data_IF_359626311746
#
_entry.id   IF_359626311746
#
_cell.length_a   1.000
_cell.length_b   1.000
_cell.length_c   1.000
_cell.angle_alpha   90.00
_cell.angle_beta   90.00
_cell.angle_gamma   90.00
#
_symmetry.space_group_name_H-M   'P 1'
#
loop_
_entity.id
_entity.type
_entity.pdbx_description
1 polymer ?
#
# COMPACT_ATOMS: atom_id res chain seq x y z
N UNK A 1 -1.46 -12.58 15.57
CA UNK A 1 -1.15 -13.24 16.79
C UNK A 1 0.09 -13.03 17.10
N UNK A 2 1.47 -12.63 16.27
CA UNK A 2 2.78 -12.25 16.51
C UNK A 2 3.01 -10.92 17.19
N UNK A 3 2.28 -10.15 17.11
CA UNK A 3 2.21 -9.09 17.99
C UNK A 3 2.07 -9.32 19.38
N UNK A 4 0.77 -10.11 19.60
CA UNK A 4 0.53 -10.37 21.11
C UNK A 4 1.58 -11.34 21.70
N UNK A 5 2.23 -12.62 20.82
CA UNK A 5 3.10 -12.98 21.41
C UNK A 5 4.39 -12.41 21.56
N UNK A 6 4.46 -10.75 21.04
CA UNK A 6 5.59 -10.14 21.36
C UNK A 6 5.40 -9.07 22.55
N UNK A 7 4.63 -9.22 23.21
CA UNK A 7 3.94 -8.58 24.52
C UNK A 7 3.26 -7.60 24.22
N UNK A 8 2.91 -7.54 23.05
CA UNK A 8 2.32 -5.89 22.30
C UNK A 8 0.79 -6.01 22.29
N UNK A 9 -0.13 -5.14 22.15
CA UNK A 9 -1.37 -5.21 22.44
C UNK A 9 -1.76 -5.02 20.25
N UNK A 10 -2.07 -5.68 19.86
CA UNK A 10 -2.16 -5.96 18.34
C UNK A 10 -2.88 -4.20 17.93
N UNK A 11 -3.67 -4.17 18.64
CA UNK A 11 -4.58 -2.99 18.69
C UNK A 11 -3.60 -1.66 18.11
N UNK A 12 -2.60 -1.69 18.47
CA UNK A 12 -1.51 -0.55 18.99
C UNK A 12 -0.28 -0.53 17.49
N UNK A 13 -0.80 -1.60 16.39
CA UNK A 13 -0.20 -1.17 15.43
C UNK A 13 -1.23 -1.22 14.02
N UNK A 14 -1.07 0.31 13.77
CA UNK A 14 -1.61 0.13 12.29
C UNK A 14 -1.34 -0.12 11.16
N UNK A 15 -1.49 -0.26 10.02
CA UNK A 15 -2.10 -0.94 9.36
C UNK A 15 -2.25 -0.06 7.75
N UNK A 16 -1.26 0.01 7.29
CA UNK A 16 -1.27 0.86 5.87
C UNK A 16 -1.36 -0.23 4.73
N UNK A 17 -2.47 -0.08 4.08
CA UNK A 17 -1.98 -0.49 2.26
C UNK A 17 -1.00 0.48 1.75
N UNK A 18 -0.37 0.03 0.15
CA UNK A 18 -0.29 0.75 -0.58
C UNK A 18 -1.52 0.55 -1.65
N UNK A 19 -2.18 2.09 -2.06
CA UNK A 19 -3.30 2.11 -2.78
C UNK A 19 -3.27 3.18 -3.69
N UNK A 20 -3.18 2.84 -5.08
CA UNK A 20 -3.38 4.07 -6.40
C UNK A 20 -4.76 4.24 -6.58
N UNK A 21 -5.16 5.68 -6.67
CA UNK A 21 -6.10 6.31 -7.63
C UNK A 21 -6.34 6.96 -8.78
N UNK A 22 -6.69 6.52 -9.74
CA UNK A 22 -7.45 7.62 -10.82
C UNK A 22 -8.67 7.85 -10.47
N UNK A 23 -8.58 9.42 -10.12
CA UNK A 23 -10.03 10.34 -9.76
C UNK A 23 -10.73 10.84 -10.77
N UNK A 24 -11.57 11.30 -11.35
CA UNK A 24 -12.05 12.12 -12.19
C UNK A 24 -13.59 12.79 -11.18
N UNK A 25 -13.78 13.87 -11.67
CA UNK A 25 -15.28 14.54 -11.28
C UNK A 25 -16.41 13.34 -11.58
N UNK A 26 -16.19 12.28 -12.39
CA UNK A 26 -17.27 11.32 -12.50
C UNK A 26 -16.67 9.92 -13.17
N UNK A 27 -17.49 8.49 -12.92
CA UNK A 27 -16.33 7.52 -13.64
C UNK A 27 -16.38 7.51 -14.95
N UNK A 28 -16.88 8.18 -15.73
CA UNK A 28 -16.31 8.14 -16.96
C UNK A 28 -15.57 9.14 -17.32
N UNK A 29 -15.02 9.82 -16.98
CA UNK A 29 -13.59 10.93 -17.02
C UNK A 29 -12.56 10.54 -16.12
N UNK A 30 -12.49 9.74 -14.91
CA UNK A 30 -11.61 9.07 -14.36
C UNK A 30 -11.24 7.68 -14.90
N UNK A 31 -12.09 6.92 -15.84
CA UNK A 31 -11.57 5.83 -16.82
C UNK A 31 -11.24 6.71 -17.87
N UNK A 32 -11.54 7.43 -18.49
CA UNK A 32 -10.98 8.36 -19.82
C UNK A 32 -9.30 8.66 -19.25
N UNK A 33 -9.19 9.23 -18.44
CA UNK A 33 -7.93 9.55 -17.40
C UNK A 33 -7.11 8.59 -17.32
N UNK A 34 -7.61 7.37 -16.42
CA UNK A 34 -6.86 6.34 -16.71
C UNK A 34 -6.13 5.46 -18.09
N UNK A 35 -6.94 5.30 -19.06
CA UNK A 35 -6.60 4.57 -20.07
C UNK A 35 -5.52 6.09 -20.93
N UNK A 36 -5.39 7.11 -20.75
CA UNK A 36 -4.47 8.13 -21.08
C UNK A 36 -3.38 7.44 -20.34
N UNK A 37 -3.44 7.65 -18.82
CA UNK A 37 -2.20 7.19 -18.88
C UNK A 37 -1.50 6.08 -18.91
N UNK A 38 -2.51 4.88 -19.38
CA UNK A 38 -1.73 3.45 -20.11
C UNK A 38 -0.96 3.42 -21.09
N UNK A 39 -1.53 4.49 -21.93
CA UNK A 39 -1.03 5.22 -23.05
C UNK A 39 0.67 5.27 -22.79
N UNK A 40 0.80 5.86 -21.80
CA UNK A 40 2.42 6.39 -21.59
C UNK A 40 3.17 5.44 -20.60
N UNK A 41 2.28 4.09 -20.17
CA UNK A 41 3.42 2.90 -19.69
C UNK A 41 4.26 2.19 -20.62
N UNK A 42 5.68 2.50 -19.98
CA UNK A 42 6.82 1.99 -20.69
C UNK A 42 6.64 0.18 -20.07
N UNK A 43 6.85 -0.61 -21.30
CA UNK A 43 6.88 -2.25 -21.02
C UNK A 43 8.34 -2.48 -20.63
N UNK A 44 9.29 -1.80 -20.88
CA UNK A 44 10.69 -1.71 -20.54
C UNK A 44 10.33 -1.49 -19.03
N UNK A 45 10.08 -0.61 -18.64
CA UNK A 45 10.20 0.03 -17.21
C UNK A 45 9.48 -1.00 -16.69
N UNK A 46 8.68 -1.44 -16.49
CA UNK A 46 7.37 -2.10 -16.26
C UNK A 46 8.17 -3.71 -15.53
N UNK A 47 8.65 -4.22 -16.90
CA UNK A 47 9.65 -5.19 -16.80
C UNK A 47 10.73 -5.46 -15.98
N UNK A 48 11.62 -3.80 -15.78
CA UNK A 48 12.44 -3.66 -14.70
C UNK A 48 12.16 -3.25 -13.46
N UNK A 49 10.91 -2.95 -13.08
CA UNK A 49 10.48 -3.21 -11.70
C UNK A 49 10.46 -4.51 -11.25
N UNK A 50 9.07 -4.96 -12.12
CA UNK A 50 8.87 -6.28 -11.47
C UNK A 50 10.17 -7.39 -11.63
N UNK A 51 10.98 -7.54 -12.04
CA UNK A 51 11.97 -8.36 -12.26
C UNK A 51 12.81 -7.78 -10.82
N UNK A 52 13.16 -6.49 -10.38
CA UNK A 52 13.79 -6.33 -9.41
C UNK A 52 13.03 -6.92 -8.09
N UNK A 53 11.61 -6.70 -8.34
CA UNK A 53 10.36 -7.19 -6.84
C UNK A 53 10.61 -8.64 -6.73
N UNK A 54 10.59 -9.64 -7.90
CA UNK A 54 10.08 -11.03 -8.31
C UNK A 54 11.98 -11.73 -7.73
N UNK A 55 13.03 -11.14 -8.49
CA UNK A 55 13.79 -11.86 -9.01
C UNK A 55 14.06 -12.40 -10.13
N UNK A 56 13.30 -12.29 -10.80
CA UNK A 56 13.24 -12.95 -12.11
C UNK A 56 13.63 -12.36 -13.43
N UNK A 57 14.78 -12.27 -13.92
CA UNK A 57 14.94 -11.95 -15.07
C UNK A 57 13.53 -11.78 -16.56
N UNK A 58 12.65 -10.74 -16.34
CA UNK A 58 12.07 -11.18 -17.57
C UNK A 58 12.26 -10.46 -19.02
N UNK A 59 13.71 -10.05 -19.16
CA UNK A 59 14.13 -10.06 -20.37
C UNK A 59 14.60 -11.30 -21.44
N UNK A 60 14.52 -12.45 -20.41
CA UNK A 60 14.31 -13.74 -21.05
C UNK A 60 13.21 -14.45 -21.94
N UNK A 61 11.76 -13.52 -21.63
CA UNK A 61 11.06 -14.15 -21.99
C UNK A 61 10.38 -13.25 -22.89
N UNK A 62 9.46 -13.55 -24.37
CA UNK A 62 8.85 -12.97 -25.42
C UNK A 62 7.96 -12.65 -24.57
N UNK A 63 7.29 -11.25 -25.02
CA UNK A 63 6.60 -10.34 -24.76
C UNK A 63 5.22 -11.06 -24.47
N UNK A 64 5.03 -12.02 -25.33
CA UNK A 64 3.12 -12.85 -25.55
C UNK A 64 3.55 -14.08 -24.78
N UNK A 65 4.61 -14.40 -24.50
CA UNK A 65 4.66 -15.88 -23.97
C UNK A 65 4.17 -16.02 -22.38
N UNK A 66 3.12 -17.29 -22.45
CA UNK A 66 2.24 -17.45 -21.51
C UNK A 66 3.68 -17.84 -19.93
N UNK A 67 3.46 -17.57 -19.28
CA UNK A 67 3.89 -17.41 -18.14
C UNK A 67 3.69 -18.86 -17.49
N UNK A 68 2.95 -19.42 -17.14
CA UNK A 68 2.19 -20.52 -16.75
C UNK A 68 2.86 -21.69 -17.65
N UNK A 69 3.55 -22.03 -18.16
CA UNK A 69 4.54 -22.70 -19.04
C UNK A 69 5.86 -22.61 -18.90
N UNK A 70 6.31 -22.10 -17.68
CA UNK A 70 8.13 -21.58 -17.32
C UNK A 70 8.14 -22.25 -15.89
N UNK A 71 8.99 -23.23 -16.26
CA UNK A 71 9.50 -24.38 -14.89
C UNK A 71 10.03 -24.02 -13.82
N UNK A 72 10.13 -22.42 -13.40
CA UNK A 72 10.38 -22.04 -12.22
C UNK A 72 9.53 -21.78 -10.77
N UNK A 73 10.29 -22.27 -9.87
CA UNK A 73 9.38 -22.12 -8.23
C UNK A 73 8.95 -20.15 -8.29
N UNK A 74 9.82 -19.42 -8.49
CA UNK A 74 10.29 -17.75 -8.26
C UNK A 74 8.69 -17.26 -9.60
N UNK A 75 8.51 -18.06 -10.83
CA UNK A 75 7.95 -16.88 -11.64
C UNK A 75 6.13 -17.82 -11.31
N UNK A 76 6.25 -19.10 -10.53
CA UNK A 76 4.99 -19.81 -10.14
C UNK A 76 4.40 -18.81 -9.13
N UNK A 77 5.01 -18.60 -8.10
CA UNK A 77 5.00 -17.76 -6.94
C UNK A 77 4.51 -16.16 -7.47
N UNK A 78 5.24 -15.63 -8.48
CA UNK A 78 5.29 -14.29 -8.63
C UNK A 78 4.08 -13.96 -9.64
N UNK A 79 3.52 -15.44 -10.28
CA UNK A 79 2.57 -14.97 -11.95
C UNK A 79 1.23 -15.92 -10.69
N UNK A 80 1.11 -16.35 -9.70
CA UNK A 80 0.18 -16.70 -8.66
C UNK A 80 -0.35 -15.32 -7.74
N UNK A 81 0.37 -14.87 -7.43
CA UNK A 81 0.31 -13.63 -7.38
C UNK A 81 -0.66 -12.85 -8.32
N UNK A 82 -0.31 -12.43 -9.21
CA UNK A 82 -1.18 -11.84 -10.27
C UNK A 82 -2.60 -12.43 -10.58
N UNK A 83 -2.61 -13.61 -10.73
CA UNK A 83 -3.23 -14.88 -11.07
C UNK A 83 -4.47 -14.81 -10.40
N UNK A 84 -4.22 -14.77 -8.98
CA UNK A 84 -5.12 -14.75 -7.41
C UNK A 84 -5.60 -13.84 -8.00
N UNK A 85 -5.63 -12.11 -8.22
CA UNK A 85 -6.04 -11.67 -8.32
C UNK A 85 -7.05 -11.46 -9.70
N UNK A 86 -6.71 -11.67 -10.77
CA UNK A 86 -7.17 -11.96 -11.91
C UNK A 86 -7.17 -13.66 -12.54
N UNK A 87 -7.67 -14.30 -12.01
CA UNK A 87 -7.65 -15.89 -12.47
C UNK A 87 -8.17 -16.15 -13.76
N UNK A 88 -8.91 -15.32 -14.71
CA UNK A 88 -9.18 -15.11 -16.18
C UNK A 88 -8.25 -14.93 -17.40
N UNK A 89 -7.18 -14.12 -16.49
CA UNK A 89 -6.45 -13.75 -17.82
C UNK A 89 -5.06 -14.47 -18.13
N UNK A 90 -4.70 -14.42 -19.21
CA UNK A 90 -3.79 -14.88 -19.37
C UNK A 90 -2.49 -14.30 -19.52
N UNK A 91 -1.48 -14.76 -18.15
CA UNK A 91 -0.18 -13.91 -17.67
C UNK A 91 1.03 -14.08 -18.62
N UNK A 92 0.89 -12.65 -19.66
CA UNK A 92 2.30 -12.76 -20.80
C UNK A 92 3.28 -11.67 -19.64
N UNK A 93 4.60 -11.30 -20.06
CA UNK A 93 4.67 -10.08 -20.32
C UNK A 93 4.33 -8.86 -20.83
N UNK A 94 3.88 -8.87 -21.33
CA UNK A 94 2.90 -7.91 -21.94
C UNK A 94 1.10 -7.76 -20.77
N UNK A 95 0.89 -8.65 -20.77
CA UNK A 95 -0.51 -8.34 -19.48
C UNK A 95 0.11 -8.18 -18.26
N UNK A 96 1.51 -8.31 -17.58
CA UNK A 96 1.95 -7.53 -16.55
C UNK A 96 2.33 -6.66 -16.99
N UNK A 97 2.86 -6.20 -17.78
CA UNK A 97 3.66 -4.74 -18.09
C UNK A 97 2.28 -3.72 -17.92
N UNK A 98 1.46 -4.14 -18.70
CA UNK A 98 -0.26 -3.22 -18.72
C UNK A 98 -0.86 -3.19 -16.99
N UNK A 99 -0.43 -4.45 -16.33
CA UNK A 99 -0.79 -4.62 -15.25
C UNK A 99 -0.32 -3.82 -14.00
N UNK A 100 0.92 -3.84 -13.90
CA UNK A 100 1.88 -3.44 -12.65
C UNK A 100 2.64 -1.77 -13.79
N UNK A 101 2.07 -1.41 -14.52
CA UNK A 101 2.63 -0.26 -15.19
C UNK A 101 1.98 0.76 -14.55
N UNK A 102 0.71 0.71 -13.83
CA UNK A 102 0.51 2.13 -13.31
C UNK A 102 -0.39 1.14 -11.45
N UNK A 103 0.09 1.29 -10.65
CA UNK A 103 -0.04 0.98 -9.78
C UNK A 103 0.81 0.04 -8.59
N UNK A 104 1.59 -0.81 -9.27
CA UNK A 104 2.42 -2.10 -9.51
C UNK A 104 1.90 -3.21 -8.59
N UNK A 105 1.84 -3.65 -7.71
CA UNK A 105 1.65 -4.64 -6.72
C UNK A 105 0.74 -4.08 -6.09
N UNK A 106 -0.04 -3.20 -6.01
CA UNK A 106 -1.07 -2.33 -5.08
C UNK A 106 -2.50 -2.73 -5.92
N UNK A 107 -3.59 -2.71 -5.10
CA UNK A 107 -4.47 -2.33 -5.60
C UNK A 107 -4.32 -1.06 -6.59
N UNK A 108 -5.14 -0.87 -7.72
CA UNK A 108 -5.46 0.40 -8.44
C UNK A 108 -7.18 0.60 -8.59
N UNK A 109 -8.01 1.77 -8.08
CA UNK A 109 -9.20 1.92 -7.99
C UNK A 109 -9.17 3.32 -9.16
N UNK A 110 -10.08 2.92 -9.75
CA UNK A 110 -10.72 3.96 -10.99
C UNK A 110 -12.17 4.61 -10.94
N UNK A 111 -12.12 5.96 -10.56
CA UNK A 111 -13.54 6.01 -10.26
C UNK A 111 -13.62 7.47 -9.85
N UNK A 112 -14.88 8.06 -9.91
CA UNK A 112 -15.26 9.16 -9.12
C UNK A 112 -15.37 9.22 -7.51
N UNK A 113 -15.59 10.43 -6.92
CA UNK A 113 -14.91 10.58 -5.62
C UNK A 113 -15.91 9.61 -4.64
N UNK A 114 -17.32 9.24 -4.97
CA UNK A 114 -18.05 8.36 -4.40
C UNK A 114 -18.04 6.83 -4.53
N UNK A 115 -17.47 6.56 -6.14
CA UNK A 115 -16.69 5.04 -6.14
C UNK A 115 -15.81 4.44 -5.73
N UNK A 116 -14.86 5.49 -5.09
CA UNK A 116 -13.29 5.37 -4.88
C UNK A 116 -13.42 5.45 -3.32
N UNK A 117 -14.43 6.29 -2.59
CA UNK A 117 -14.69 6.19 -1.19
C UNK A 117 -15.74 5.11 -0.85
N UNK A 118 -16.13 4.30 -1.93
CA UNK A 118 -16.62 3.24 -1.36
C UNK A 118 -15.99 1.77 -1.41
N UNK A 119 -15.05 2.21 -2.45
CA UNK A 119 -13.98 0.85 -2.29
C UNK A 119 -13.56 1.03 -1.35
N UNK A 120 -12.63 2.22 -1.07
CA UNK A 120 -11.38 2.60 0.44
C UNK A 120 -12.70 2.18 1.28
N UNK A 121 -13.51 2.55 1.57
CA UNK A 121 -14.70 1.59 3.06
C UNK A 121 -14.56 0.42 3.35
N UNK A 122 -15.32 -0.09 2.07
CA UNK A 122 -15.15 -1.38 1.55
C UNK A 122 -13.75 -2.20 2.07
N UNK A 123 -12.78 -1.38 1.79
CA UNK A 123 -11.72 -2.34 2.04
C UNK A 123 -11.17 -2.58 3.14
N UNK A 124 -11.80 -1.01 4.09
CA UNK A 124 -11.59 -1.18 5.35
C UNK A 124 -11.97 -2.09 6.45
N UNK A 125 -13.29 -1.91 5.94
CA UNK A 125 -14.21 -3.38 6.38
C UNK A 125 -14.10 -4.23 6.40
N UNK A 126 -13.48 -4.82 5.22
CA UNK A 126 -13.13 -6.56 5.03
C UNK A 126 -11.93 -6.74 5.52
N UNK A 127 -11.11 -5.62 5.24
CA UNK A 127 -9.55 -6.25 5.70
C UNK A 127 -8.76 -5.66 6.77
N UNK A 128 -9.81 -4.95 7.52
CA UNK A 128 -9.82 -4.26 8.92
C UNK A 128 -8.40 -3.04 9.02
N UNK A 129 -7.79 -2.88 7.25
CA UNK A 129 -7.04 -1.28 7.65
C UNK A 129 -7.15 -0.33 8.17
N UNK A 130 -5.97 0.03 8.80
CA UNK A 130 -6.01 1.62 9.35
C UNK A 130 -6.08 2.76 8.41
N UNK A 131 -5.50 2.63 7.27
CA UNK A 131 -5.40 3.56 6.26
C UNK A 131 -4.88 3.12 5.05
N UNK A 132 -4.44 3.93 3.77
CA UNK A 132 -3.98 4.01 3.05
C UNK A 132 -2.75 4.72 3.08
N UNK A 133 -1.22 4.06 2.31
CA UNK A 133 -0.42 4.95 1.84
C UNK A 133 -0.89 5.17 0.29
N UNK A 134 -0.98 5.90 0.07
CA UNK A 134 -1.66 6.41 -1.40
C UNK A 134 -0.16 6.94 -2.22
N UNK A 135 0.09 5.91 -3.33
CA UNK A 135 0.70 6.12 -4.35
C UNK A 135 0.42 6.91 -5.56
N UNK A 136 1.22 7.32 -6.54
CA UNK A 136 0.44 8.07 -7.79
C UNK A 136 0.88 7.64 -9.19
N UNK A 137 0.16 7.81 -9.84
CA UNK A 137 0.14 7.89 -11.50
C UNK A 137 0.81 8.83 -11.99
N UNK A 138 0.74 10.08 -11.94
CA UNK A 138 1.20 11.09 -12.01
C UNK A 138 1.11 11.99 -10.73
N UNK A 139 2.61 12.88 -11.05
CA UNK A 139 2.80 13.63 -9.88
C UNK A 139 2.79 15.32 -10.93
N UNK A 140 2.29 16.52 -10.15
CA UNK A 140 1.21 16.35 -8.79
C UNK A 140 -0.54 16.41 -9.14
N UNK A 141 -1.16 15.87 -10.24
CA UNK A 141 -2.07 15.78 -10.63
C UNK A 141 -2.68 14.74 -9.32
N UNK A 142 -2.05 13.35 -9.14
CA UNK A 142 -2.91 12.51 -8.58
C UNK A 142 -3.03 13.04 -6.90
N UNK A 143 -2.14 13.88 -6.36
CA UNK A 143 -2.59 14.32 -5.16
C UNK A 143 -3.71 15.22 -4.99
N UNK A 144 -3.29 16.26 -6.10
CA UNK A 144 -4.71 17.19 -6.29
C UNK A 144 -6.31 16.82 -6.47
N UNK A 145 -6.32 15.93 -7.07
CA UNK A 145 -7.25 14.98 -7.25
C UNK A 145 -7.86 14.02 -6.26
N UNK A 146 -6.86 13.55 -5.24
CA UNK A 146 -7.60 13.02 -4.25
C UNK A 146 -7.51 14.00 -3.07
N UNK A 147 -6.77 15.51 -2.99
CA UNK A 147 -7.38 16.40 -2.16
C UNK A 147 -8.54 17.83 -2.79
N UNK A 148 -8.72 17.56 -3.70
CA UNK A 148 -10.38 18.58 -4.12
C UNK A 148 -11.30 17.11 -4.65
N UNK A 149 -11.45 16.13 -5.24
CA UNK A 149 -12.35 15.40 -5.07
C UNK A 149 -12.81 14.51 -3.93
N UNK A 150 -11.76 13.59 -3.48
CA UNK A 150 -11.49 12.50 -2.59
C UNK A 150 -12.12 12.46 -1.54
N UNK A 151 -10.89 13.98 -0.43
CA UNK A 151 -11.28 14.59 0.50
C UNK A 151 -12.44 14.71 0.92
N UNK A 152 -13.09 16.11 0.10
CA UNK A 152 -14.64 15.96 0.32
C UNK A 152 -15.41 15.31 1.03
N UNK A 153 -15.35 13.92 -0.15
CA UNK A 153 -16.61 12.97 0.25
C UNK A 153 -16.14 12.20 1.10
N UNK A 154 -14.76 11.85 1.46
CA UNK A 154 -14.68 10.84 3.12
C UNK A 154 -14.95 12.12 4.22
N UNK A 155 -14.76 13.18 3.97
CA UNK A 155 -15.13 14.54 5.33
C UNK A 155 -16.51 14.42 5.29
N UNK A 156 -17.38 14.56 4.18
CA UNK A 156 -18.76 14.15 4.59
C UNK A 156 -19.17 12.79 4.74
N UNK A 157 -18.97 11.58 4.83
CA UNK A 157 -18.88 10.33 5.28
C UNK A 157 -19.11 10.06 6.79
N UNK A 158 -17.50 11.44 7.27
CA UNK A 158 -17.08 11.26 8.63
C UNK A 158 -16.05 10.36 8.69
N UNK A 159 -15.39 9.88 8.02
CA UNK A 159 -14.03 8.90 7.59
C UNK A 159 -12.95 9.50 7.85
N UNK A 160 -12.75 10.18 7.19
CA UNK A 160 -11.71 11.47 7.36
C UNK A 160 -11.85 12.70 7.99
N UNK A 161 -10.74 12.99 8.75
CA UNK A 161 -10.16 14.55 9.34
C UNK A 161 -10.55 15.65 8.69
N UNK A 162 -11.05 16.40 9.58
CA UNK A 162 -11.13 17.91 8.98
C UNK A 162 -10.32 18.92 9.49
N UNK A 163 -9.88 18.50 10.37
CA UNK A 163 -9.10 19.37 10.87
C UNK A 163 -7.64 18.76 11.63
N UNK A 164 -6.81 19.36 12.18
CA UNK A 164 -5.51 18.28 12.58
C UNK A 164 -5.38 18.40 13.87
N UNK A 165 -5.42 17.25 14.91
CA UNK A 165 -4.81 17.59 16.54
C UNK A 165 -3.28 17.93 16.35
N UNK A 166 -3.73 18.91 17.81
CA UNK A 166 -2.15 19.56 18.05
C UNK A 166 -0.82 18.14 18.41
N UNK A 167 -0.48 17.93 18.29
CA UNK A 167 0.85 17.34 19.12
C UNK A 167 1.84 16.63 17.86
N UNK A 168 2.68 15.85 18.33
CA UNK A 168 3.69 14.83 17.54
C UNK A 168 2.87 14.09 16.72
N UNK A 169 3.20 13.38 15.61
CA UNK A 169 2.86 12.20 14.72
C UNK A 169 1.95 11.17 15.57
N UNK A 170 2.74 10.98 16.88
CA UNK A 170 2.46 9.35 17.66
C UNK A 170 1.06 9.65 18.25
N UNK A 171 1.27 11.17 18.79
CA UNK A 171 -0.33 11.83 19.47
C UNK A 171 -1.16 11.36 18.49
N UNK A 172 -1.11 12.37 17.19
CA UNK A 172 -2.45 12.01 16.09
C UNK A 172 -2.45 10.10 15.66
N UNK A 173 -1.36 9.80 15.85
CA UNK A 173 -1.69 8.31 15.55
C UNK A 173 -2.50 7.75 16.49
N UNK A 174 -2.23 7.60 17.91
CA UNK A 174 -2.30 6.65 18.65
C UNK A 174 -3.50 7.61 20.34
N UNK A 175 -3.18 8.70 20.52
CA UNK A 175 -3.65 9.37 21.39
C UNK A 175 -3.01 9.05 22.66
N UNK A 176 -1.52 8.69 22.96
CA UNK A 176 -1.63 8.16 24.39
C UNK A 176 -0.25 8.76 24.53
N UNK A 177 0.15 10.07 23.85
CA UNK A 177 0.92 11.20 24.52
C UNK A 177 2.26 10.98 23.12
N UNK A 178 3.80 11.92 23.36
CA UNK A 178 4.74 11.45 22.63
C UNK A 178 5.39 10.46 22.53
N UNK A 179 5.42 9.60 23.56
CA UNK A 179 6.44 8.85 23.32
C UNK A 179 5.95 6.99 23.21
N UNK A 180 7.03 6.21 23.41
CA UNK A 180 6.28 4.77 22.71
C UNK A 180 5.55 4.29 23.95
N UNK A 181 4.66 3.47 23.66
CA UNK A 181 3.73 2.76 25.09
C UNK A 181 4.81 1.71 25.14
N UNK A 182 4.88 1.76 26.93
CA UNK A 182 5.30 0.68 27.91
C UNK A 182 5.61 -0.28 27.04
N UNK A 183 4.92 -1.59 26.37
CA UNK A 183 5.12 -2.69 25.87
C UNK A 183 5.43 -2.68 24.75
N UNK A 184 6.35 -1.35 24.12
CA UNK A 184 6.70 -1.37 23.23
C UNK A 184 8.38 -1.59 23.47
N UNK A 185 9.07 -2.47 22.83
CA UNK A 185 10.28 -2.42 22.64
C UNK A 185 11.36 -1.74 22.89
N UNK A 186 11.12 -0.47 22.14
CA UNK A 186 12.11 0.82 22.42
C UNK A 186 12.04 1.56 23.84
N UNK A 187 10.47 1.21 24.56
CA UNK A 187 10.33 1.63 26.32
C UNK A 187 11.30 0.89 26.90
N UNK A 188 12.21 -0.26 26.70
CA UNK A 188 12.57 -0.57 27.40
C UNK A 188 13.95 -0.17 27.94
N UNK A 189 14.40 0.38 27.14
CA UNK A 189 15.75 1.84 26.99
C UNK A 189 15.59 2.91 27.11
N UNK A 190 14.43 3.43 27.41
CA UNK A 190 13.92 5.00 27.91
C UNK A 190 15.28 5.44 29.02
N UNK A 191 15.44 4.62 30.09
CA UNK A 191 16.00 5.61 31.37
C UNK A 191 17.41 4.09 30.76
N UNK A 192 18.95 4.47 30.16
CA UNK A 192 20.28 4.09 30.02
C UNK A 192 20.53 4.16 31.65
N UNK A 193 20.71 4.68 31.94
CA UNK A 193 21.37 5.20 33.20
C UNK A 193 20.85 4.04 34.52
N UNK A 194 19.55 3.71 34.77
CA UNK A 194 18.87 2.96 35.47
C UNK A 194 19.10 1.05 34.88
N UNK A 195 19.48 1.16 33.59
CA UNK A 195 19.69 -0.56 32.97
C UNK A 195 21.44 -0.65 33.46
N UNK A 196 22.48 0.47 33.46
CA UNK A 196 23.50 0.61 33.40
C UNK A 196 23.61 0.22 34.95
N UNK A 197 23.13 0.51 35.98
CA UNK A 197 23.62 0.31 37.48
C UNK A 197 22.66 -0.88 37.21
N UNK A 198 21.64 -2.19 37.10
CA UNK A 198 21.21 -3.11 36.77
C UNK A 198 22.11 -4.14 36.38
N UNK A 199 22.60 -3.94 35.30
CA UNK A 199 23.75 -4.52 34.72
C UNK A 199 25.02 -4.87 35.15
N UNK A 200 25.01 -3.66 36.45
CA UNK A 200 26.62 -3.94 37.39
C UNK A 200 26.38 -4.27 38.58
N UNK A 201 24.65 -4.48 38.80
CA UNK A 201 25.08 -5.38 39.87
C UNK A 201 24.27 -6.95 39.75
N UNK A 202 24.16 -7.57 38.86
CA UNK A 202 23.94 -8.72 38.33
C UNK A 202 25.23 -9.12 37.98
N UNK A 203 26.29 -8.23 38.14
CA UNK A 203 27.69 -8.60 37.93
C UNK A 203 28.49 -8.71 38.47
N UNK A 204 28.45 -8.26 39.84
CA UNK A 204 29.48 -8.50 41.50
C UNK A 204 28.29 -9.85 41.75
#
# INVERSE_FOLDING_TARGET
RRAAEAGRDPAKILIFNLQTVILGETDALAKAKFEEYKSYVSYEGAMALISGWTGIDFSQFKPDQALENVPTNAIKSAVETFSSADPDTLWTPNALADWVGIGGFGPLFVGGPETVADLLEEWVEETGVDGFNLAYAVTHETFIDAVELLVPELQKRGVYKKEYTKGTLREKLFGEGPRLADGHPGAAWRNLGELNRGRQKERA
#
